data_IF_541757547591
#
_entry.id   IF_541757547591
#
_cell.length_a   1.000
_cell.length_b   1.000
_cell.length_c   1.000
_cell.angle_alpha   90.00
_cell.angle_beta   90.00
_cell.angle_gamma   90.00
#
_symmetry.space_group_name_H-M   'P 1'
#
loop_
_entity.id
_entity.type
_entity.pdbx_description
1 polymer ?
#
# COMPACT_ATOMS: atom_id res chain seq x y z
N UNK A 1 -77.93 -11.47 17.89
CA UNK A 1 -77.99 -10.21 17.31
C UNK A 1 -77.32 -9.59 17.36
N UNK A 2 -76.62 -8.64 16.49
CA UNK A 2 -76.73 -8.26 15.23
C UNK A 2 -75.91 -8.25 14.31
N UNK A 3 -75.06 -8.48 13.33
CA UNK A 3 -75.54 -7.55 11.97
C UNK A 3 -74.45 -6.82 12.37
N UNK A 4 -73.09 -6.58 11.45
CA UNK A 4 -73.11 -6.32 9.40
C UNK A 4 -71.90 -5.82 9.08
N UNK A 5 -71.20 -5.56 8.05
CA UNK A 5 -70.40 -4.50 7.32
C UNK A 5 -69.62 -4.63 7.52
N UNK A 6 -68.05 -5.50 6.80
CA UNK A 6 -68.03 -5.24 5.42
C UNK A 6 -67.29 -4.10 4.64
N UNK A 7 -65.83 -3.75 4.60
CA UNK A 7 -65.61 -3.13 2.99
C UNK A 7 -63.99 -4.11 2.63
N UNK A 8 -63.92 -4.14 1.48
CA UNK A 8 -62.63 -4.63 0.62
C UNK A 8 -61.94 -2.79 0.39
N UNK A 9 -61.17 -2.21 0.17
CA UNK A 9 -60.29 -1.45 -0.80
C UNK A 9 -59.27 -2.26 -1.36
N UNK A 10 -58.85 -2.70 -3.02
CA UNK A 10 -57.55 -2.58 -3.40
C UNK A 10 -57.18 -1.44 -3.83
N UNK A 11 -56.03 -1.43 -3.86
CA UNK A 11 -55.33 -0.70 -4.24
C UNK A 11 -54.21 -1.17 -5.30
N UNK A 12 -54.15 -1.39 -6.28
CA UNK A 12 -53.79 -0.93 -7.77
C UNK A 12 -52.67 0.06 -7.78
N UNK A 13 -51.47 -0.80 -8.37
CA UNK A 13 -50.27 -0.69 -9.00
C UNK A 13 -49.55 0.49 -9.40
N UNK A 14 -47.99 0.46 -8.53
CA UNK A 14 -47.82 1.47 -9.60
C UNK A 14 -46.04 0.44 -10.20
N UNK A 15 -46.35 0.01 -10.98
CA UNK A 15 -45.01 -0.85 -11.99
C UNK A 15 -43.85 0.38 -12.30
N UNK A 16 -43.07 0.75 -11.96
CA UNK A 16 -42.83 1.80 -12.30
C UNK A 16 -41.39 1.33 -13.07
N UNK A 17 -41.70 1.68 -14.66
CA UNK A 17 -40.86 1.35 -15.59
C UNK A 17 -39.50 1.26 -15.25
N UNK A 18 -38.12 0.00 -15.32
CA UNK A 18 -37.02 0.26 -15.25
C UNK A 18 -36.42 0.65 -16.60
N UNK A 19 -35.80 1.83 -16.98
CA UNK A 19 -34.82 2.18 -17.82
C UNK A 19 -33.97 1.62 -17.82
N UNK A 20 -33.25 0.79 -19.12
CA UNK A 20 -31.93 0.91 -19.00
C UNK A 20 -31.21 1.77 -20.03
N UNK A 21 -30.50 2.70 -18.97
CA UNK A 21 -29.93 3.62 -19.10
C UNK A 21 -28.44 3.36 -19.89
N UNK A 22 -28.57 3.08 -21.41
CA UNK A 22 -27.38 2.57 -21.65
C UNK A 22 -26.64 4.02 -22.14
N UNK A 23 -25.21 4.46 -21.13
CA UNK A 23 -24.42 5.86 -21.83
C UNK A 23 -23.23 4.48 -22.38
N UNK A 24 -23.51 4.80 -23.98
CA UNK A 24 -22.43 4.55 -24.82
C UNK A 24 -21.49 5.92 -25.08
N UNK A 25 -20.65 6.33 -24.28
CA UNK A 25 -19.89 7.23 -24.30
C UNK A 25 -18.75 7.10 -25.32
N UNK A 26 -18.76 7.49 -26.70
CA UNK A 26 -17.96 7.56 -27.66
C UNK A 26 -16.05 8.35 -26.96
N UNK A 27 -15.48 7.72 -27.26
CA UNK A 27 -13.98 8.25 -27.88
C UNK A 27 -13.65 9.55 -27.35
N UNK A 28 -12.35 9.10 -26.27
CA UNK A 28 -11.57 10.09 -25.64
C UNK A 28 -11.11 9.78 -24.96
N UNK A 29 -9.46 8.80 -24.71
CA UNK A 29 -9.16 8.24 -23.52
C UNK A 29 -8.07 9.18 -22.65
N UNK A 30 -9.11 9.29 -21.75
CA UNK A 30 -8.53 9.52 -20.52
C UNK A 30 -8.48 8.33 -19.01
N UNK A 31 -7.47 7.68 -18.91
CA UNK A 31 -7.29 7.07 -18.25
C UNK A 31 -7.70 7.33 -16.86
N UNK A 32 -9.21 7.00 -16.37
CA UNK A 32 -9.27 7.20 -14.73
C UNK A 32 -9.56 5.70 -14.72
N UNK A 33 -8.42 5.03 -14.33
CA UNK A 33 -8.02 3.80 -13.61
C UNK A 33 -8.59 3.69 -12.09
N UNK A 34 -8.55 5.07 -12.01
CA UNK A 34 -9.19 4.88 -10.02
C UNK A 34 -10.74 4.70 -10.14
N UNK A 35 -11.44 5.58 -10.96
CA UNK A 35 -12.61 5.42 -11.00
C UNK A 35 -13.60 6.99 -10.62
N UNK A 36 -12.70 8.04 -10.40
CA UNK A 36 -13.15 9.12 -10.24
C UNK A 36 -11.71 10.37 -10.37
N UNK A 37 -12.02 11.54 -10.13
CA UNK A 37 -10.71 11.98 -10.64
C UNK A 37 -9.93 13.17 -9.74
N UNK A 38 -8.99 13.12 -9.45
CA UNK A 38 -8.59 14.39 -8.40
C UNK A 38 -9.76 15.46 -7.96
N UNK A 39 -10.33 15.74 -9.20
CA UNK A 39 -11.07 17.41 -9.21
C UNK A 39 -12.58 17.12 -7.93
N UNK A 40 -12.69 15.77 -8.32
CA UNK A 40 -14.00 15.20 -7.02
C UNK A 40 -13.67 14.70 -5.62
N UNK A 41 -12.49 14.89 -5.54
CA UNK A 41 -11.52 14.85 -3.58
C UNK A 41 -12.14 16.41 -3.44
N UNK A 42 -13.14 16.30 -2.44
CA UNK A 42 -13.24 17.54 -1.53
C UNK A 42 -11.89 17.60 -0.15
N UNK A 43 -10.76 18.62 -0.56
CA UNK A 43 -10.00 19.32 -0.16
C UNK A 43 -10.37 19.50 1.31
N UNK A 44 -11.45 20.22 1.15
CA UNK A 44 -12.43 20.64 2.97
C UNK A 44 -12.65 19.78 4.19
N UNK A 45 -12.69 18.52 3.38
CA UNK A 45 -13.22 16.93 4.54
C UNK A 45 -11.89 17.30 5.29
N UNK A 46 -12.47 16.95 6.73
CA UNK A 46 -11.55 16.25 7.68
C UNK A 46 -10.15 15.18 6.87
N UNK A 47 -9.22 15.26 7.04
CA UNK A 47 -8.07 14.46 6.91
C UNK A 47 -8.21 13.38 8.06
N UNK A 48 -8.41 13.28 8.81
CA UNK A 48 -8.57 11.69 10.02
C UNK A 48 -10.29 11.23 9.61
N UNK A 49 -10.06 9.86 9.50
CA UNK A 49 -11.38 9.28 10.55
C UNK A 49 -11.94 9.58 11.56
N UNK A 50 -12.96 9.60 10.91
CA UNK A 50 -14.08 9.88 12.27
C UNK A 50 -15.12 8.46 12.89
N UNK A 51 -15.71 9.26 14.52
CA UNK A 51 -15.87 7.93 14.91
C UNK A 51 -17.16 7.59 14.44
N UNK A 52 -17.75 8.14 13.84
CA UNK A 52 -19.07 7.95 12.73
C UNK A 52 -17.97 6.49 12.05
N UNK A 53 -17.25 7.11 11.27
CA UNK A 53 -16.73 5.99 10.32
C UNK A 53 -15.94 4.62 10.87
N UNK A 54 -15.31 4.83 12.07
CA UNK A 54 -15.02 3.87 12.71
C UNK A 54 -16.29 2.94 13.47
N UNK A 55 -17.30 3.63 13.79
CA UNK A 55 -18.49 2.76 14.09
C UNK A 55 -19.25 1.91 12.95
N UNK A 56 -19.19 2.47 11.60
CA UNK A 56 -19.45 1.81 10.44
C UNK A 56 -18.58 0.78 10.23
N UNK A 57 -17.45 0.30 10.33
CA UNK A 57 -16.60 -0.73 10.07
C UNK A 57 -16.01 -1.98 11.57
N UNK A 58 -16.01 -2.72 11.14
CA UNK A 58 -15.85 -4.01 12.32
C UNK A 58 -14.76 -5.01 11.65
N UNK A 59 -13.59 -4.86 11.90
CA UNK A 59 -12.33 -5.86 10.91
C UNK A 59 -12.99 -7.36 10.87
N UNK A 60 -12.64 -7.89 10.28
CA UNK A 60 -12.75 -9.29 10.30
C UNK A 60 -11.81 -9.92 11.16
N UNK A 61 -12.35 -11.10 12.11
CA UNK A 61 -11.56 -11.76 13.29
C UNK A 61 -10.59 -12.23 12.59
N UNK A 62 -10.39 -12.99 11.49
CA UNK A 62 -9.27 -13.53 10.83
C UNK A 62 -8.32 -12.75 9.77
N UNK A 63 -8.60 -11.63 10.29
CA UNK A 63 -7.59 -10.34 9.38
C UNK A 63 -7.48 -10.60 8.37
N UNK A 64 -8.45 -11.36 7.62
CA UNK A 64 -8.16 -11.66 6.23
C UNK A 64 -8.75 -10.74 5.09
N UNK A 65 -7.76 -9.82 3.89
CA UNK A 65 -8.65 -9.64 3.49
C UNK A 65 -9.28 -9.84 2.32
N UNK A 66 -9.96 -9.21 1.50
CA UNK A 66 -11.06 -9.58 0.42
C UNK A 66 -10.75 -8.85 -1.10
N UNK A 67 -10.76 -9.99 -2.16
CA UNK A 67 -10.59 -9.22 -3.44
C UNK A 67 -11.03 -7.96 -3.76
N UNK A 68 -12.08 -7.50 -3.25
CA UNK A 68 -13.02 -6.34 -3.23
C UNK A 68 -12.40 -5.41 -2.30
N UNK A 69 -11.71 -5.87 -1.53
CA UNK A 69 -10.45 -4.94 -0.49
C UNK A 69 -9.73 -4.55 -1.61
N UNK A 70 -9.16 -5.43 -1.95
CA UNK A 70 -7.77 -5.45 -2.42
C UNK A 70 -8.35 -4.35 -3.96
N UNK A 71 -8.79 -4.05 -4.76
CA UNK A 71 -9.43 -3.43 -5.50
C UNK A 71 -9.94 -2.05 -4.98
N UNK A 72 -10.55 -2.17 -3.59
CA UNK A 72 -10.86 -0.42 -3.35
C UNK A 72 -9.58 -0.22 -3.18
N UNK A 73 -8.32 -0.79 -2.62
CA UNK A 73 -6.95 -0.24 -1.89
C UNK A 73 -6.20 0.37 -3.26
N UNK A 74 -6.39 -0.27 -3.95
CA UNK A 74 -5.55 0.18 -5.18
C UNK A 74 -5.74 1.13 -5.89
N UNK A 75 -7.62 1.52 -6.16
CA UNK A 75 -7.69 2.31 -6.62
C UNK A 75 -7.96 3.77 -5.60
N UNK A 76 -8.29 3.58 -4.48
CA UNK A 76 -7.90 4.94 -3.53
C UNK A 76 -6.74 5.40 -3.53
N UNK A 77 -5.81 4.17 -3.82
CA UNK A 77 -4.06 4.92 -3.66
C UNK A 77 -3.66 5.84 -4.96
N UNK A 78 -4.80 5.12 -6.04
CA UNK A 78 -4.01 5.62 -7.20
C UNK A 78 -4.84 6.87 -6.99
N UNK A 79 -5.91 7.02 -6.96
CA UNK A 79 -6.78 8.53 -6.73
C UNK A 79 -5.93 9.52 -5.50
N UNK A 80 -5.18 8.73 -4.21
CA UNK A 80 -4.42 9.21 -3.49
C UNK A 80 -2.73 10.28 -4.07
N UNK A 81 -2.48 9.03 -5.20
CA UNK A 81 -1.21 9.77 -5.79
C UNK A 81 -1.54 10.74 -7.13
N UNK A 82 -2.52 10.79 -8.05
CA UNK A 82 -3.03 11.72 -8.39
C UNK A 82 -3.51 12.84 -7.77
N UNK A 83 -4.08 13.03 -6.83
CA UNK A 83 -4.33 14.36 -6.42
C UNK A 83 -3.13 14.51 -5.52
N UNK A 84 -1.90 13.76 -4.87
CA UNK A 84 -0.59 14.13 -4.26
C UNK A 84 -0.22 15.60 -5.68
N UNK A 85 0.11 14.44 -6.88
CA UNK A 85 0.76 15.36 -7.73
C UNK A 85 -0.03 15.96 -8.45
N UNK A 86 -1.75 16.63 -8.40
CA UNK A 86 -1.94 17.79 -8.60
C UNK A 86 -1.42 18.93 -7.27
N UNK A 87 -1.59 18.83 -7.02
CA UNK A 87 -1.45 19.24 -5.31
C UNK A 87 -0.18 19.64 -5.22
N UNK A 88 0.67 19.07 -5.48
CA UNK A 88 1.97 19.16 -5.53
C UNK A 88 2.68 20.47 -6.49
N UNK A 89 1.84 20.10 -7.57
CA UNK A 89 1.81 21.81 -8.57
C UNK A 89 1.36 22.56 -8.39
N UNK A 90 0.19 23.20 -7.50
CA UNK A 90 -0.47 23.88 -6.43
C UNK A 90 0.56 24.57 -5.66
N UNK A 91 1.55 23.35 -4.87
CA UNK A 91 2.56 24.07 -3.90
C UNK A 91 3.73 24.31 -4.01
N UNK A 92 3.99 23.93 -5.32
CA UNK A 92 5.09 24.37 -6.32
C UNK A 92 5.11 25.70 -6.61
N UNK A 93 3.89 26.20 -7.42
CA UNK A 93 3.70 26.93 -7.62
C UNK A 93 3.59 28.65 -6.62
N UNK A 94 3.09 28.08 -5.55
CA UNK A 94 3.07 28.61 -3.78
C UNK A 94 4.90 29.30 -3.74
N UNK A 95 5.35 28.21 -3.33
CA UNK A 95 6.91 28.28 -3.30
C UNK A 95 7.28 28.93 -4.57
N UNK A 96 7.52 28.89 -5.45
CA UNK A 96 7.93 29.87 -6.20
C UNK A 96 7.52 31.35 -6.11
N UNK A 97 6.67 31.63 -6.11
CA UNK A 97 5.92 32.85 -5.57
C UNK A 97 6.54 33.17 -4.55
N UNK A 98 6.41 32.70 -3.42
CA UNK A 98 7.18 33.34 -2.09
C UNK A 98 8.79 33.44 -2.05
N UNK A 99 9.46 32.53 -3.32
CA UNK A 99 10.80 32.66 -3.59
C UNK A 99 11.04 33.83 -4.30
N UNK A 100 10.19 34.47 -5.28
CA UNK A 100 10.57 36.12 -6.49
C UNK A 100 9.93 36.88 -5.28
N UNK A 101 8.84 36.94 -4.46
CA UNK A 101 9.18 38.04 -3.61
C UNK A 101 9.76 38.00 -2.39
N UNK A 102 10.68 37.34 -1.73
CA UNK A 102 11.85 37.16 -1.04
C UNK A 102 12.87 38.42 -1.89
N UNK A 103 13.43 37.60 -2.97
CA UNK A 103 14.42 38.59 -4.23
C UNK A 103 13.72 40.13 -4.15
N UNK A 104 12.24 40.19 -4.21
CA UNK A 104 12.10 41.67 -4.10
C UNK A 104 11.57 42.59 -2.99
N UNK A 105 11.60 41.83 -1.63
CA UNK A 105 10.57 42.58 -0.45
C UNK A 105 11.34 42.81 0.49
N UNK A 106 12.97 42.30 0.35
CA UNK A 106 13.69 42.76 1.97
C UNK A 106 13.11 42.36 2.90
N UNK A 107 13.69 43.04 4.37
CA UNK A 107 13.62 41.58 5.74
C UNK A 107 12.13 41.60 5.96
N UNK A 108 11.24 42.81 5.86
CA UNK A 108 9.82 42.12 6.02
C UNK A 108 9.17 41.38 4.99
N UNK A 109 9.61 40.81 3.86
CA UNK A 109 9.40 39.74 2.95
C UNK A 109 9.98 38.27 3.55
N UNK A 110 11.07 38.23 4.31
CA UNK A 110 11.32 37.12 5.22
C UNK A 110 10.40 36.90 6.17
N UNK A 111 9.79 37.70 7.27
CA UNK A 111 8.85 37.61 8.44
C UNK A 111 7.59 36.81 7.24
N UNK A 112 7.15 37.40 7.01
CA UNK A 112 6.07 36.75 6.08
C UNK A 112 5.83 35.43 5.36
N UNK A 113 7.59 35.39 4.59
CA UNK A 113 7.85 34.04 4.24
C UNK A 113 7.98 32.96 5.26
N UNK A 114 8.45 32.94 6.86
CA UNK A 114 8.48 32.57 7.36
C UNK A 114 7.08 31.94 7.89
N UNK A 115 6.07 32.47 7.97
CA UNK A 115 4.57 32.03 8.21
C UNK A 115 4.11 31.11 7.58
N UNK A 116 4.26 31.83 5.90
CA UNK A 116 3.91 30.98 4.83
C UNK A 116 4.36 29.90 4.23
N UNK A 117 5.83 29.39 4.75
CA UNK A 117 6.52 28.31 4.64
C UNK A 117 6.29 27.49 5.87
N UNK A 118 5.91 27.84 7.08
CA UNK A 118 5.18 26.71 8.16
C UNK A 118 3.94 26.40 7.38
N UNK A 119 3.21 27.29 6.74
CA UNK A 119 1.68 26.78 6.22
C UNK A 119 1.52 25.98 4.95
N UNK A 120 2.98 26.08 4.06
CA UNK A 120 3.17 25.41 3.10
C UNK A 120 3.74 23.75 3.41
N UNK A 121 4.54 23.87 4.25
CA UNK A 121 4.85 22.70 4.99
C UNK A 121 3.74 21.62 5.88
N UNK A 122 3.14 22.59 6.25
CA UNK A 122 1.67 22.30 6.97
C UNK A 122 1.24 21.53 5.88
N UNK A 123 0.12 22.19 5.03
CA UNK A 123 -0.26 21.52 3.30
C UNK A 123 0.14 20.77 3.21
N UNK A 124 1.37 20.42 2.96
CA UNK A 124 1.98 18.97 2.41
C UNK A 124 2.03 17.91 3.22
N UNK A 125 2.25 18.17 4.71
CA UNK A 125 1.75 16.70 5.80
C UNK A 125 0.52 16.46 5.69
N UNK A 126 -0.30 17.51 5.38
CA UNK A 126 -1.60 17.08 5.52
C UNK A 126 -2.41 16.48 4.23
N UNK A 127 -1.50 16.93 2.70
CA UNK A 127 -1.69 16.86 1.48
C UNK A 127 -1.37 14.93 1.54
N UNK A 128 -0.23 14.88 2.49
CA UNK A 128 0.58 13.24 1.86
C UNK A 128 -0.16 12.48 3.24
N UNK A 129 -0.25 12.89 3.72
CA UNK A 129 -1.38 12.13 5.40
C UNK A 129 -2.73 11.66 5.53
N UNK A 130 -3.68 13.00 4.67
CA UNK A 130 -4.81 13.22 4.90
C UNK A 130 -5.53 12.68 3.63
N UNK A 131 -4.48 13.18 1.91
CA UNK A 131 -4.94 12.42 0.84
C UNK A 131 -5.68 10.73 1.10
N UNK A 132 -5.58 10.05 1.45
CA UNK A 132 -6.05 8.87 1.53
C UNK A 132 -7.78 8.59 2.03
N UNK A 133 -7.62 9.17 2.91
CA UNK A 133 -9.26 9.38 3.59
C UNK A 133 -9.81 10.04 2.63
N UNK A 134 -9.17 11.19 2.33
CA UNK A 134 -10.16 11.86 1.08
C UNK A 134 -10.42 11.10 -0.09
N UNK A 135 -9.90 10.73 -0.57
CA UNK A 135 -9.56 9.72 -1.43
C UNK A 135 -10.69 8.45 -1.72
N UNK A 136 -10.77 7.70 -0.55
CA UNK A 136 -11.39 6.97 0.31
C UNK A 136 -12.73 7.24 0.28
N UNK A 137 -13.55 8.21 0.85
CA UNK A 137 -14.66 9.23 0.72
C UNK A 137 -15.33 9.16 -0.59
N UNK A 138 -14.13 9.93 -1.20
CA UNK A 138 -14.44 10.08 -3.08
C UNK A 138 -14.93 9.41 -3.53
N UNK A 139 -14.37 8.13 -3.14
CA UNK A 139 -14.86 6.81 -3.89
C UNK A 139 -15.84 6.56 -3.35
N UNK A 140 -16.76 6.15 -2.49
CA UNK A 140 -17.70 6.02 -1.39
C UNK A 140 -16.99 4.65 -0.83
N UNK A 141 -16.01 4.47 -0.27
CA UNK A 141 -15.18 3.56 0.60
C UNK A 141 -15.58 4.22 2.15
N UNK A 142 -16.03 3.18 3.26
CA UNK A 142 -15.18 3.57 4.56
C UNK A 142 -13.91 3.62 5.36
N UNK A 143 -13.35 4.96 5.68
CA UNK A 143 -11.89 5.26 5.57
C UNK A 143 -11.41 4.43 6.68
N UNK A 144 -12.23 4.46 7.58
CA UNK A 144 -11.83 3.53 8.75
C UNK A 144 -11.68 2.01 8.24
N UNK A 145 -12.45 1.51 7.19
CA UNK A 145 -11.80 -0.09 6.12
C UNK A 145 -10.61 0.50 5.83
N UNK A 146 -10.69 1.44 4.98
CA UNK A 146 -9.18 1.38 4.44
C UNK A 146 -8.35 1.78 4.71
N UNK A 147 -7.61 2.17 6.12
CA UNK A 147 -7.00 2.38 6.83
C UNK A 147 -6.13 1.20 7.37
N UNK A 148 -7.10 -0.11 7.67
CA UNK A 148 -7.41 -1.18 8.44
C UNK A 148 -6.68 -2.08 7.18
N UNK A 149 -7.09 -1.79 5.92
CA UNK A 149 -6.66 -3.03 4.95
C UNK A 149 -5.10 -2.40 4.61
N UNK A 150 -5.29 -0.54 4.37
CA UNK A 150 -3.77 -0.38 4.00
C UNK A 150 -2.66 -0.87 5.49
N UNK A 151 -3.28 -1.10 6.46
CA UNK A 151 -1.97 -2.05 7.34
C UNK A 151 -2.07 -3.03 7.13
N UNK A 152 -2.81 -4.16 6.28
CA UNK A 152 -2.71 -5.29 6.34
C UNK A 152 -2.04 -5.30 5.16
N UNK A 153 -1.82 -4.50 4.28
CA UNK A 153 -1.13 -4.63 2.92
C UNK A 153 0.18 -4.14 3.27
N UNK A 154 0.64 -3.28 4.29
CA UNK A 154 2.10 -2.69 5.40
C UNK A 154 2.63 -4.25 5.68
N UNK A 155 1.34 -5.44 6.37
CA UNK A 155 2.29 -5.95 6.62
C UNK A 155 2.36 -6.99 5.72
N UNK A 156 2.27 -7.12 4.40
CA UNK A 156 2.32 -8.31 3.61
C UNK A 156 3.72 -7.90 2.79
N UNK A 157 3.75 -6.01 2.66
CA UNK A 157 5.09 -6.07 1.92
C UNK A 157 6.20 -6.11 3.23
N UNK A 158 5.50 -6.10 5.08
CA UNK A 158 6.92 -6.66 5.85
C UNK A 158 7.20 -7.64 5.91
N UNK A 159 6.52 -8.83 5.27
CA UNK A 159 6.58 -10.38 5.12
C UNK A 159 7.48 -10.63 3.47
N UNK A 160 6.84 -9.81 2.71
CA UNK A 160 8.04 -10.17 1.14
C UNK A 160 8.92 -8.95 1.39
N UNK A 161 9.23 -8.38 2.00
CA UNK A 161 10.77 -7.48 2.15
C UNK A 161 11.66 -8.34 3.01
N UNK A 162 11.19 -9.01 4.29
CA UNK A 162 12.14 -10.15 4.79
C UNK A 162 12.25 -11.51 4.26
N UNK A 163 11.47 -12.04 3.01
CA UNK A 163 11.64 -13.28 2.61
C UNK A 163 12.92 -13.76 1.89
N UNK A 164 13.32 -12.22 0.93
CA UNK A 164 15.25 -12.51 0.50
C UNK A 164 16.10 -12.71 2.10
N UNK A 165 16.20 -11.87 3.29
CA UNK A 165 16.81 -12.11 4.17
C UNK A 165 16.24 -13.56 4.78
N UNK A 166 15.56 -14.34 4.81
CA UNK A 166 15.22 -15.13 5.60
C UNK A 166 15.62 -16.32 4.81
N UNK A 167 15.66 -16.54 3.26
CA UNK A 167 16.02 -17.19 2.28
C UNK A 167 17.17 -17.35 2.17
N UNK A 168 17.72 -16.12 2.45
CA UNK A 168 19.47 -16.46 2.57
C UNK A 168 20.15 -16.70 3.93
N UNK A 169 19.34 -16.46 4.72
CA UNK A 169 19.72 -17.52 6.18
C UNK A 169 19.67 -18.67 6.23
N UNK A 170 18.42 -18.96 5.87
CA UNK A 170 18.46 -20.77 5.26
C UNK A 170 19.75 -21.56 4.55
N UNK A 171 19.95 -20.64 3.66
CA UNK A 171 20.47 -21.39 2.56
C UNK A 171 22.28 -20.93 3.45
N UNK A 172 22.34 -20.30 3.97
CA UNK A 172 23.74 -19.92 4.83
C UNK A 172 23.74 -20.96 5.50
N UNK A 173 22.47 -21.44 6.87
CA UNK A 173 22.86 -22.68 7.44
C UNK A 173 22.70 -23.78 6.86
N UNK A 174 21.87 -24.21 5.62
CA UNK A 174 22.37 -25.51 5.01
C UNK A 174 24.11 -25.21 4.45
N UNK A 175 24.60 -24.25 3.85
CA UNK A 175 25.94 -24.55 3.45
C UNK A 175 26.97 -24.35 4.98
N UNK A 176 26.31 -23.94 6.12
CA UNK A 176 27.25 -24.20 7.24
C UNK A 176 27.03 -25.83 7.99
N UNK A 177 25.80 -26.23 7.45
CA UNK A 177 25.40 -27.38 8.15
C UNK A 177 26.30 -28.75 7.18
N UNK A 178 26.60 -28.63 5.49
CA UNK A 178 27.37 -28.76 4.94
C UNK A 178 28.72 -29.23 5.30
N UNK A 179 29.03 -27.79 5.17
CA UNK A 179 30.62 -27.71 5.86
C UNK A 179 30.58 -28.41 7.22
N UNK A 180 30.03 -28.52 8.29
CA UNK A 180 30.08 -29.00 9.83
C UNK A 180 30.30 -31.02 9.24
N UNK A 181 29.23 -31.44 8.48
CA UNK A 181 28.97 -32.63 8.25
C UNK A 181 30.43 -32.92 7.20
N UNK A 182 30.80 -32.35 6.62
CA UNK A 182 32.45 -32.55 5.79
C UNK A 182 33.37 -32.62 6.88
N UNK A 183 33.34 -31.84 7.36
CA UNK A 183 34.50 -31.46 8.47
C UNK A 183 34.64 -33.06 9.86
N UNK A 184 33.07 -33.65 9.88
CA UNK A 184 32.83 -34.95 10.58
C UNK A 184 33.96 -35.78 9.80
N UNK A 185 33.50 -35.89 8.60
CA UNK A 185 33.90 -37.33 7.54
C UNK A 185 35.10 -36.86 7.38
N UNK A 186 35.82 -36.04 7.76
CA UNK A 186 37.55 -35.59 7.22
C UNK A 186 37.71 -36.09 8.60
N UNK A 187 37.46 -35.74 9.69
CA UNK A 187 37.92 -36.27 11.06
C UNK A 187 37.94 -37.63 11.16
N UNK A 188 36.45 -38.06 10.93
CA UNK A 188 36.39 -39.30 10.81
C UNK A 188 37.32 -40.45 9.85
N UNK A 189 37.87 -39.74 9.16
CA UNK A 189 38.67 -40.55 7.72
C UNK A 189 40.15 -40.24 8.12
N UNK A 190 40.32 -40.36 8.98
CA UNK A 190 42.26 -39.44 9.31
C UNK A 190 42.77 -38.88 8.62
N UNK A 191 41.59 -37.83 7.48
CA UNK A 191 42.65 -37.03 6.85
C UNK A 191 43.00 -35.73 7.39
N UNK A 192 42.40 -35.09 8.42
CA UNK A 192 42.47 -34.24 9.07
C UNK A 192 42.52 -34.65 10.82
N UNK A 193 43.71 -34.19 11.21
CA UNK A 193 43.99 -33.82 13.20
C UNK A 193 43.18 -32.56 13.84
N UNK A 194 43.09 -31.75 12.88
CA UNK A 194 42.94 -30.40 14.02
C UNK A 194 41.26 -30.08 13.88
N UNK A 195 39.93 -30.95 13.73
CA UNK A 195 38.77 -30.36 14.12
C UNK A 195 38.83 -31.18 15.65
N UNK A 196 38.03 -30.41 16.58
CA UNK A 196 37.48 -31.44 17.52
C UNK A 196 36.07 -31.32 17.64
N UNK A 197 35.46 -32.36 17.98
CA UNK A 197 34.05 -32.90 17.67
C UNK A 197 33.11 -31.84 17.89
N UNK A 198 33.46 -31.32 19.41
CA UNK A 198 32.88 -29.97 19.96
C UNK A 198 32.62 -28.68 18.85
N UNK A 199 33.86 -28.30 18.00
CA UNK A 199 33.60 -27.71 16.89
C UNK A 199 32.74 -27.84 15.58
N UNK A 200 32.35 -29.14 15.24
CA UNK A 200 31.41 -29.17 14.47
C UNK A 200 30.17 -29.39 15.24
N UNK A 201 29.84 -29.68 16.34
CA UNK A 201 28.85 -29.97 17.20
C UNK A 201 28.69 -28.12 16.90
N UNK A 202 28.98 -27.45 17.84
CA UNK A 202 28.80 -26.26 17.49
C UNK A 202 28.44 -25.34 16.39
N UNK A 203 29.11 -25.66 15.19
CA UNK A 203 28.41 -25.68 14.03
C UNK A 203 27.35 -25.99 13.78
N UNK A 204 27.00 -27.06 13.45
CA UNK A 204 25.81 -28.16 13.83
C UNK A 204 24.72 -26.94 14.38
N UNK A 205 24.85 -26.85 16.15
CA UNK A 205 23.61 -26.38 17.06
C UNK A 205 23.76 -24.24 16.34
N UNK A 206 24.71 -23.64 15.74
CA UNK A 206 24.54 -22.45 14.85
C UNK A 206 23.88 -22.04 13.96
N UNK A 207 23.80 -23.15 12.91
CA UNK A 207 23.16 -23.92 11.76
C UNK A 207 21.96 -23.75 12.12
N UNK A 208 21.49 -24.84 12.98
CA UNK A 208 20.17 -25.21 13.78
C UNK A 208 19.28 -23.81 14.13
N UNK A 209 19.81 -23.32 14.39
CA UNK A 209 19.78 -21.91 16.17
C UNK A 209 19.44 -20.73 14.53
N UNK A 210 20.21 -20.69 13.60
CA UNK A 210 20.05 -19.72 12.08
C UNK A 210 18.70 -20.15 11.29
N UNK A 211 18.28 -21.71 11.29
CA UNK A 211 17.34 -21.94 10.61
C UNK A 211 15.84 -21.60 11.33
N UNK A 212 16.21 -22.51 13.18
CA UNK A 212 15.05 -21.63 14.05
C UNK A 212 14.54 -19.89 13.85
N UNK A 213 15.50 -19.30 14.01
CA UNK A 213 15.57 -17.98 13.63
C UNK A 213 14.59 -17.67 12.14
N UNK A 214 15.14 -17.95 11.55
CA UNK A 214 14.62 -18.21 10.16
C UNK A 214 13.39 -17.62 9.76
N UNK A 215 12.41 -19.12 10.34
CA UNK A 215 11.42 -19.62 10.31
C UNK A 215 10.66 -19.27 11.24
N UNK A 216 11.37 -18.48 12.65
CA UNK A 216 10.23 -18.02 13.88
C UNK A 216 9.69 -16.25 13.43
N UNK A 217 10.31 -16.06 12.32
CA UNK A 217 10.70 -14.63 12.05
C UNK A 217 9.32 -14.49 10.90
N UNK A 218 8.38 -15.11 10.62
CA UNK A 218 7.42 -15.11 9.59
C UNK A 218 6.10 -14.29 9.11
N UNK A 219 6.28 -13.50 10.14
CA UNK A 219 5.45 -12.14 10.24
C UNK A 219 3.94 -12.74 10.83
N UNK A 220 3.04 -11.86 10.75
CA UNK A 220 1.42 -12.24 11.46
C UNK A 220 1.00 -13.67 10.41
N UNK A 221 0.22 -14.30 10.97
CA UNK A 221 -0.16 -15.36 10.33
C UNK A 221 -1.19 -15.05 8.68
N UNK A 222 -2.19 -13.67 9.39
CA UNK A 222 -2.75 -13.00 8.71
C UNK A 222 -1.96 -12.43 7.59
N UNK A 223 -0.79 -12.17 7.29
CA UNK A 223 0.18 -11.55 6.20
C UNK A 223 0.28 -13.18 5.15
N UNK A 224 0.59 -13.80 5.53
CA UNK A 224 0.69 -14.96 4.46
C UNK A 224 -0.94 -15.68 3.46
N UNK A 225 -2.34 -15.16 4.30
CA UNK A 225 -3.29 -15.84 3.74
C UNK A 225 -3.76 -14.13 2.77
N UNK A 226 -3.27 -13.27 3.55
CA UNK A 226 -3.77 -11.73 2.57
C UNK A 226 -2.97 -12.13 1.57
N UNK A 227 -1.34 -12.42 1.39
CA UNK A 227 -0.97 -12.61 0.07
C UNK A 227 -1.85 -13.56 -0.73
N UNK A 228 -2.09 -14.95 -0.31
CA UNK A 228 -2.81 -15.94 -1.06
C UNK A 228 -4.01 -14.91 -2.07
N UNK A 229 -4.49 -14.11 -0.97
CA UNK A 229 -5.90 -13.16 -1.63
C UNK A 229 -5.10 -12.12 -2.72
N UNK A 230 -3.87 -11.59 -2.67
CA UNK A 230 -3.78 -11.08 -3.29
C UNK A 230 -3.38 -11.48 -5.00
N UNK A 231 -3.02 -12.62 -4.48
CA UNK A 231 -2.58 -13.46 -5.75
C UNK A 231 -3.39 -13.93 -6.43
N UNK A 232 -5.20 -14.26 -5.63
CA UNK A 232 -6.49 -14.54 -6.22
C UNK A 232 -6.70 -13.57 -7.02
N UNK A 233 -6.55 -12.41 -6.42
CA UNK A 233 -7.77 -11.37 -6.99
C UNK A 233 -6.77 -10.64 -8.03
N UNK A 234 -5.16 -10.69 -7.89
CA UNK A 234 -4.40 -10.51 -9.25
C UNK A 234 -3.67 -11.41 -9.24
N UNK A 235 -3.66 -12.45 -9.94
CA UNK A 235 -2.86 -13.49 -10.13
C UNK A 235 -1.92 -12.94 -11.49
N UNK A 236 -1.52 -12.43 -12.34
CA UNK A 236 -0.73 -11.30 -12.77
C UNK A 236 0.41 -10.31 -12.13
N UNK A 237 0.41 -10.61 -10.59
CA UNK A 237 1.33 -9.86 -10.21
C UNK A 237 2.25 -10.30 -9.24
N UNK A 238 3.45 -9.94 -9.00
CA UNK A 238 4.45 -10.82 -8.34
C UNK A 238 4.46 -10.41 -7.25
N UNK A 239 5.23 -11.60 -6.12
CA UNK A 239 5.97 -10.79 -4.68
C UNK A 239 6.36 -9.60 -4.64
N UNK A 240 7.56 -9.43 -5.48
CA UNK A 240 8.59 -8.12 -5.65
C UNK A 240 7.35 -6.83 -5.80
N UNK A 241 6.11 -7.01 -6.48
CA UNK A 241 5.18 -6.24 -6.86
C UNK A 241 4.11 -5.65 -6.06
N UNK A 242 4.08 -6.64 -5.21
CA UNK A 242 3.56 -6.26 -3.99
C UNK A 242 3.58 -6.25 -2.65
N UNK A 243 4.95 -6.31 -2.84
CA UNK A 243 6.41 -5.31 -1.76
C UNK A 243 6.56 -3.86 -2.22
N UNK A 244 6.38 -3.68 -3.09
CA UNK A 244 6.24 -2.51 -3.65
C UNK A 244 4.78 -2.08 -3.61
N UNK A 245 3.91 -2.17 -3.49
CA UNK A 245 2.54 -1.93 -3.94
C UNK A 245 2.31 -1.45 -2.08
N UNK A 246 2.30 -2.17 -1.03
CA UNK A 246 2.69 -1.98 0.06
C UNK A 246 3.60 -1.29 0.99
N UNK A 247 4.78 -1.24 0.09
CA UNK A 247 5.54 -0.18 0.88
C UNK A 247 5.34 1.29 0.37
N UNK A 248 4.95 1.63 -1.04
CA UNK A 248 4.45 3.07 -2.10
C UNK A 248 3.49 3.57 -1.24
N UNK A 249 2.17 2.05 -0.51
CA UNK A 249 1.13 2.88 0.16
C UNK A 249 1.98 3.25 1.49
N UNK A 250 2.66 2.37 1.99
CA UNK A 250 2.48 2.74 3.95
C UNK A 250 3.32 3.92 4.05
N UNK A 251 3.80 4.64 5.47
CA UNK A 251 4.10 5.50 6.07
C UNK A 251 5.76 5.80 5.41
N UNK A 252 6.40 4.88 5.01
CA UNK A 252 7.41 4.81 4.50
C UNK A 252 8.25 5.48 3.12
N UNK A 253 6.72 5.18 1.80
CA UNK A 253 6.61 5.19 0.86
C UNK A 253 6.25 6.72 0.58
N UNK A 254 5.13 7.21 1.80
CA UNK A 254 4.85 8.67 1.74
C UNK A 254 6.37 9.47 2.10
N UNK A 255 6.59 8.92 3.09
CA UNK A 255 8.21 10.27 3.51
C UNK A 255 9.16 9.79 2.09
N UNK A 256 9.35 8.84 1.53
CA UNK A 256 9.86 9.28 0.40
C UNK A 256 9.72 10.03 -0.76
N UNK A 257 8.11 10.41 -0.14
CA UNK A 257 7.67 11.82 -1.36
C UNK A 257 8.09 12.73 -0.90
N UNK A 258 8.75 13.34 0.00
CA UNK A 258 8.50 14.74 1.20
C UNK A 258 9.34 15.59 1.14
N UNK A 259 9.88 15.39 -0.86
CA UNK A 259 10.68 16.29 -1.28
C UNK A 259 9.54 16.77 -2.46
N UNK A 260 8.23 16.18 -3.22
CA UNK A 260 7.37 16.98 -3.51
C UNK A 260 6.59 18.11 -3.52
N UNK A 261 7.05 19.20 -2.15
CA UNK A 261 7.49 20.48 -1.94
C UNK A 261 8.09 21.47 -2.61
N UNK A 262 9.71 20.83 -2.83
CA UNK A 262 10.58 21.43 -3.77
C UNK A 262 10.40 21.28 -5.26
N UNK A 263 10.20 22.05 -6.30
CA UNK A 263 10.12 21.97 -7.47
C UNK A 263 11.45 21.51 -8.07
N UNK A 264 12.29 21.63 -7.96
CA UNK A 264 13.72 21.63 -8.50
C UNK A 264 13.91 20.16 -8.11
N UNK A 265 13.12 18.78 -6.84
CA UNK A 265 13.15 17.88 -6.41
C UNK A 265 12.64 16.75 -7.75
N UNK A 266 13.02 16.29 -8.87
CA UNK A 266 12.93 15.48 -10.15
C UNK A 266 12.72 13.89 -9.21
N UNK A 267 13.67 13.78 -8.17
CA UNK A 267 13.59 12.49 -7.71
C UNK A 267 12.00 12.08 -6.99
N UNK A 268 11.77 13.11 -6.46
CA UNK A 268 10.55 12.75 -5.81
C UNK A 268 9.24 12.39 -6.54
N UNK A 269 9.37 13.70 -8.15
CA UNK A 269 8.42 13.46 -8.93
C UNK A 269 8.36 12.24 -9.83
N UNK A 270 9.52 11.61 -9.86
CA UNK A 270 10.16 10.65 -10.74
C UNK A 270 9.76 8.60 -9.79
N UNK A 271 9.37 9.19 -8.77
CA UNK A 271 8.98 8.29 -7.49
C UNK A 271 7.37 7.94 -7.63
N UNK A 272 6.73 9.39 -7.03
CA UNK A 272 5.27 9.29 -7.06
C UNK A 272 5.18 8.78 -8.89
N UNK A 273 5.51 8.98 -9.65
CA UNK A 273 5.02 8.08 -11.14
C UNK A 273 5.53 6.77 -10.57
N UNK A 274 6.34 6.61 -10.37
CA UNK A 274 6.64 5.09 -10.37
C UNK A 274 5.76 4.18 -9.25
N UNK A 275 5.24 4.72 -8.26
CA UNK A 275 4.45 4.45 -7.33
C UNK A 275 3.06 3.95 -8.05
N UNK A 276 2.39 5.27 -8.55
CA UNK A 276 1.53 5.40 -9.64
C UNK A 276 1.23 4.26 -10.48
N UNK A 277 2.77 3.90 -11.13
CA UNK A 277 2.77 2.80 -12.55
C UNK A 277 2.41 1.60 -11.61
N UNK A 278 3.16 1.12 -10.76
CA UNK A 278 2.78 0.03 -9.97
C UNK A 278 1.38 0.23 -9.37
N UNK A 279 0.98 0.59 -8.90
CA UNK A 279 -0.91 0.33 -8.52
C UNK A 279 -1.82 0.34 -10.31
N UNK A 280 -1.31 1.19 -11.07
CA UNK A 280 -1.83 0.79 -12.19
C UNK A 280 -1.76 -0.49 -13.09
N UNK A 281 -0.59 -0.89 -13.02
CA UNK A 281 -0.14 -2.62 -13.16
C UNK A 281 -1.18 -3.65 -12.98
N UNK A 282 -0.77 -3.23 -11.11
CA UNK A 282 -1.48 -4.03 -10.48
C UNK A 282 -3.02 -4.19 -10.80
N UNK A 283 -3.82 -3.24 -10.55
CA UNK A 283 -4.97 -2.89 -11.11
C UNK A 283 -5.44 -3.38 -12.66
N UNK A 284 -4.23 -3.31 -13.12
CA UNK A 284 -4.68 -3.88 -14.33
C UNK A 284 -4.27 -5.52 -14.78
N UNK A 285 -3.65 -6.28 -13.23
CA UNK A 285 -3.30 -7.65 -12.95
C UNK A 285 -2.32 -7.59 -13.99
N UNK A 286 -1.09 -7.18 -14.00
CA UNK A 286 -0.24 -6.61 -14.74
C UNK A 286 1.29 -6.50 -13.98
N UNK A 287 1.93 -7.53 -14.29
CA UNK A 287 3.48 -7.22 -13.27
C UNK A 287 4.36 -5.71 -13.95
N UNK A 288 4.60 -5.10 -13.20
CA UNK A 288 5.70 -3.63 -13.60
C UNK A 288 6.76 -4.62 -14.22
N UNK A 289 7.40 -3.43 -14.98
CA UNK A 289 8.75 -4.20 -15.99
C UNK A 289 9.70 -3.96 -15.14
N UNK A 290 10.60 -4.87 -14.89
CA UNK A 290 11.68 -4.99 -13.91
C UNK A 290 11.22 -5.88 -12.55
N UNK A 291 10.00 -6.32 -12.21
CA UNK A 291 9.60 -6.62 -11.34
C UNK A 291 8.98 -8.23 -11.12
N UNK A 292 9.23 -9.20 -12.49
CA UNK A 292 9.21 -10.18 -12.37
C UNK A 292 9.68 -11.30 -11.91
N UNK A 293 10.93 -10.77 -11.70
CA UNK A 293 11.83 -12.21 -10.93
C UNK A 293 11.83 -12.84 -9.53
N UNK A 294 10.31 -12.40 -9.28
CA UNK A 294 10.34 -13.15 -7.46
C UNK A 294 8.86 -14.27 -8.09
N UNK A 295 8.54 -14.96 -9.36
CA UNK A 295 8.29 -16.05 -8.43
C UNK A 295 8.41 -17.18 -8.02
N UNK A 296 7.61 -17.37 -7.06
CA UNK A 296 7.91 -18.54 -5.95
C UNK A 296 8.53 -19.57 -7.27
N UNK A 297 9.64 -19.84 -6.88
CA UNK A 297 10.47 -21.41 -7.85
C UNK A 297 8.82 -22.85 -7.07
N UNK A 298 8.66 -23.55 -7.96
CA UNK A 298 7.99 -24.41 -7.86
C UNK A 298 8.38 -25.14 -6.65
#
# INVERSE_FOLDING_TARGET
MPMSIQRSHSIRSLVTLLLPVGILAACGGRDDTSGARPEDVDQGTSIAVTDAERAHFTAPADSVLTDGQVTAYLKTSLLQFDLIRKESEHLNARVQEMEKREKEGGTLGQLRNVVDAGRTMAQAGDLVGGSYIRSARTLGYNPAEMEWVRERMGEVAGVLMMKPMQEQALRSAADMRAQAEEMRRQAASGVSTGYSEQNVDQMLATAKQMEESARANTGPRSAGANLEVLHHARPGVSDAMWGAVGFAGGASGLMALGGLSDPKDVEAKKKLDEFRRVYQDALANRTSPGMENAKPQP
#
